data_IF_074537621363
#
_entry.id   IF_074537621363
#
_cell.length_a   1.000
_cell.length_b   1.000
_cell.length_c   1.000
_cell.angle_alpha   90.00
_cell.angle_beta   90.00
_cell.angle_gamma   90.00
#
_symmetry.space_group_name_H-M   'P 1'
#
loop_
_entity.id
_entity.type
_entity.pdbx_description
1 polymer ?
#
# COMPACT_ATOMS: atom_id res chain seq x y z
N UNK A 1 0.43 -10.91 -9.94
CA UNK A 1 0.54 -10.30 -8.40
C UNK A 1 1.58 -9.14 -8.41
N UNK A 2 2.76 -9.62 -8.82
CA UNK A 2 3.93 -8.57 -9.25
C UNK A 2 3.26 -7.35 -10.49
N UNK A 3 2.43 -7.47 -11.41
CA UNK A 3 1.97 -6.23 -12.03
C UNK A 3 1.08 -5.53 -11.03
N UNK A 4 0.46 -6.21 -10.25
CA UNK A 4 -0.48 -5.42 -9.78
C UNK A 4 -0.17 -4.39 -8.43
N UNK A 5 0.97 -5.16 -7.98
CA UNK A 5 1.91 -4.76 -6.70
C UNK A 5 2.88 -3.30 -6.79
N UNK A 6 3.38 -3.62 -8.44
CA UNK A 6 3.86 -2.69 -9.08
C UNK A 6 3.03 -1.74 -9.37
N UNK A 7 2.38 -1.53 -9.90
CA UNK A 7 1.32 -0.28 -10.22
C UNK A 7 0.66 0.61 -8.88
N UNK A 8 0.30 -0.26 -8.01
CA UNK A 8 0.44 0.29 -6.36
C UNK A 8 1.68 1.06 -6.33
N UNK A 9 2.48 0.37 -6.00
CA UNK A 9 3.75 1.03 -5.87
C UNK A 9 3.95 2.48 -6.78
N UNK A 10 3.99 2.49 -7.63
CA UNK A 10 3.52 3.59 -8.57
C UNK A 10 3.13 4.56 -8.21
N UNK A 11 1.56 4.07 -8.21
CA UNK A 11 0.57 5.03 -7.63
C UNK A 11 1.05 5.32 -6.19
N UNK A 12 1.56 5.15 -5.42
CA UNK A 12 2.04 5.58 -4.42
C UNK A 12 3.02 6.60 -4.63
N UNK A 13 4.16 6.18 -4.91
CA UNK A 13 5.49 7.14 -5.26
C UNK A 13 5.16 8.49 -5.57
N UNK A 14 3.58 8.26 -6.79
CA UNK A 14 3.00 9.50 -8.08
C UNK A 14 2.04 10.65 -6.50
N UNK A 15 1.80 9.43 -5.65
CA UNK A 15 1.14 10.59 -4.47
C UNK A 15 2.08 11.27 -3.91
N UNK A 16 3.01 10.54 -3.80
CA UNK A 16 4.27 11.30 -2.84
C UNK A 16 5.26 12.29 -3.47
N UNK A 17 5.03 12.07 -5.10
CA UNK A 17 6.01 12.94 -5.93
C UNK A 17 4.69 14.24 -6.57
N UNK A 18 3.89 14.22 -6.14
CA UNK A 18 2.80 15.20 -6.55
C UNK A 18 2.20 15.81 -4.86
N UNK A 19 2.33 15.63 -4.02
CA UNK A 19 1.99 16.09 -2.85
C UNK A 19 2.64 17.63 -2.56
N UNK A 20 2.71 18.81 -3.83
CA UNK A 20 2.92 19.75 -3.97
C UNK A 20 1.64 20.51 -3.85
N UNK A 21 1.75 21.86 -3.17
CA UNK A 21 0.59 22.95 -3.08
C UNK A 21 0.24 23.19 -4.10
N UNK A 22 0.83 23.37 -5.16
CA UNK A 22 0.46 23.71 -6.78
C UNK A 22 -0.43 22.75 -7.33
N UNK A 23 -0.49 21.29 -7.38
CA UNK A 23 -1.11 20.17 -7.60
C UNK A 23 -2.62 20.28 -7.97
N UNK A 24 -2.98 20.26 -9.08
CA UNK A 24 -4.29 20.39 -9.58
C UNK A 24 -5.38 18.56 -8.85
N UNK A 25 -6.16 18.75 -8.93
CA UNK A 25 -7.02 17.90 -7.79
C UNK A 25 -6.71 16.33 -8.68
N UNK A 26 -6.66 16.40 -10.31
CA UNK A 26 -6.76 15.37 -11.05
C UNK A 26 -5.32 14.83 -11.58
N UNK A 27 -4.70 15.72 -11.14
CA UNK A 27 -2.98 14.82 -11.50
C UNK A 27 -2.06 14.68 -10.09
N UNK A 28 -2.81 15.05 -8.58
CA UNK A 28 -2.64 14.73 -7.78
C UNK A 28 -2.69 13.79 -6.69
N UNK A 29 -4.30 13.74 -7.10
CA UNK A 29 -5.59 13.24 -6.17
C UNK A 29 -5.86 12.23 -7.38
N UNK A 30 -6.50 11.84 -8.25
CA UNK A 30 -7.78 11.58 -8.72
C UNK A 30 -6.48 10.20 -9.48
N UNK A 31 -5.56 11.07 -10.42
CA UNK A 31 -4.91 9.90 -11.55
C UNK A 31 -3.98 8.81 -10.25
N UNK A 32 -2.82 9.24 -9.29
CA UNK A 32 -2.46 8.34 -8.24
C UNK A 32 -3.46 7.73 -7.50
N UNK A 33 -4.80 7.88 -6.89
CA UNK A 33 -5.98 6.91 -6.28
C UNK A 33 -6.53 5.94 -7.57
N UNK A 34 -6.57 6.08 -8.67
CA UNK A 34 -7.20 5.17 -9.68
C UNK A 34 -6.18 4.22 -9.93
N UNK A 35 -4.56 4.97 -10.39
CA UNK A 35 -3.26 3.94 -10.42
C UNK A 35 -3.53 3.35 -9.21
N UNK A 36 -3.07 3.52 -8.01
CA UNK A 36 -3.15 3.11 -6.65
C UNK A 36 -4.29 1.64 -6.44
N UNK A 37 -5.40 2.16 -6.55
CA UNK A 37 -7.04 1.24 -6.69
C UNK A 37 -6.81 0.16 -8.05
N UNK A 38 -6.61 0.16 -9.04
CA UNK A 38 -6.12 -0.40 -9.82
C UNK A 38 -5.39 -1.91 -10.03
N UNK A 39 -4.00 -0.96 -9.41
CA UNK A 39 -2.88 -2.10 -8.97
C UNK A 39 -3.27 -2.64 -7.90
N UNK A 40 -4.04 -2.63 -6.65
CA UNK A 40 -4.38 -3.19 -5.58
C UNK A 40 -5.45 -4.15 -5.67
N UNK A 41 -6.29 -3.53 -6.88
CA UNK A 41 -7.39 -4.53 -7.26
C UNK A 41 -6.77 -5.86 -8.05
N UNK A 42 -5.96 -5.91 -8.87
CA UNK A 42 -4.93 -7.13 -9.37
C UNK A 42 -4.68 -7.69 -8.51
N UNK A 43 -4.55 -7.08 -7.22
CA UNK A 43 -3.91 -8.08 -6.64
C UNK A 43 -4.79 -9.02 -5.94
N UNK A 44 -6.02 -8.46 -5.39
CA UNK A 44 -7.14 -9.10 -4.82
C UNK A 44 -7.53 -10.20 -4.73
N UNK A 45 -7.79 -10.71 -6.16
CA UNK A 45 -8.30 -12.26 -6.93
C UNK A 45 -7.10 -13.03 -6.96
N UNK A 46 -5.92 -12.93 -6.87
CA UNK A 46 -4.73 -13.71 -6.94
C UNK A 46 -4.40 -13.97 -5.57
N UNK A 47 -4.58 -13.37 -4.56
CA UNK A 47 -4.13 -13.52 -3.55
C UNK A 47 -4.92 -14.03 -2.79
N UNK A 48 -6.33 -14.08 -3.34
CA UNK A 48 -7.37 -15.29 -2.36
C UNK A 48 -7.04 -16.52 -3.10
N UNK A 49 -7.38 -16.96 -4.45
CA UNK A 49 -6.52 -17.95 -4.61
C UNK A 49 -5.18 -18.48 -4.65
N UNK A 50 -4.26 -17.96 -4.53
CA UNK A 50 -2.85 -18.19 -3.84
C UNK A 50 -2.86 -18.84 -2.60
N UNK A 51 -3.50 -18.14 -1.68
CA UNK A 51 -4.00 -18.23 -0.06
C UNK A 51 -4.96 -19.88 -0.20
N UNK A 52 -5.55 -20.39 -1.08
CA UNK A 52 -6.42 -21.58 -1.36
C UNK A 52 -6.37 -22.82 -1.57
N UNK A 53 -5.08 -22.63 -3.33
CA UNK A 53 -5.11 -23.72 -4.24
C UNK A 53 -4.26 -25.24 -3.41
N UNK A 54 -3.82 -24.68 -2.32
CA UNK A 54 -3.32 -26.10 -1.79
C UNK A 54 -3.70 -26.39 -0.88
N UNK A 55 -4.95 -26.10 -0.25
CA UNK A 55 -5.51 -26.18 0.92
C UNK A 55 -6.73 -27.35 1.13
N UNK A 56 -7.26 -28.19 1.79
CA UNK A 56 -7.97 -29.55 1.86
C UNK A 56 -8.99 -28.91 2.07
N UNK A 57 -10.33 -29.68 1.27
CA UNK A 57 -11.54 -28.84 1.35
C UNK A 57 -12.14 -28.44 2.62
N UNK A 58 -11.99 -28.94 3.84
CA UNK A 58 -12.30 -29.15 5.15
C UNK A 58 -11.57 -27.53 5.67
N UNK A 59 -10.17 -27.21 5.15
CA UNK A 59 -9.44 -26.39 5.79
C UNK A 59 -9.24 -24.87 4.90
N UNK A 60 -10.16 -25.27 4.10
CA UNK A 60 -10.19 -23.57 3.47
C UNK A 60 -10.73 -22.29 4.06
N UNK A 61 -11.82 -22.25 5.28
CA UNK A 61 -12.16 -21.99 5.97
C UNK A 61 -10.99 -21.10 6.98
N UNK A 62 -9.86 -22.28 7.58
CA UNK A 62 -9.30 -21.58 8.73
C UNK A 62 -7.84 -21.40 7.72
N UNK A 63 -7.65 -21.25 6.21
CA UNK A 63 -6.70 -20.39 5.15
C UNK A 63 -7.29 -18.88 5.46
N UNK A 64 -8.57 -18.99 4.93
CA UNK A 64 -9.62 -17.99 4.50
C UNK A 64 -9.36 -16.94 5.36
N UNK A 65 -9.46 -17.62 7.08
CA UNK A 65 -9.53 -16.90 8.29
C UNK A 65 -7.96 -16.66 8.87
N UNK A 66 -7.27 -17.08 8.41
CA UNK A 66 -5.56 -17.05 8.69
C UNK A 66 -5.43 -15.50 7.39
N UNK A 67 -5.89 -15.52 6.25
CA UNK A 67 -5.55 -14.49 5.41
C UNK A 67 -6.25 -13.26 5.52
N UNK A 68 -7.38 -13.22 6.21
CA UNK A 68 -8.33 -11.95 7.30
C UNK A 68 -7.46 -11.18 7.90
N UNK A 69 -6.98 -12.45 8.68
CA UNK A 69 -5.98 -12.00 10.28
C UNK A 69 -5.04 -10.94 9.69
N UNK A 70 -4.08 -11.96 9.03
CA UNK A 70 -3.11 -11.10 8.27
C UNK A 70 -3.30 -10.12 8.03
N UNK A 71 -4.06 -10.20 6.96
CA UNK A 71 -4.28 -8.74 6.22
C UNK A 71 -5.00 -7.83 7.44
N UNK A 72 -5.66 -8.00 8.08
CA UNK A 72 -5.91 -7.15 10.00
C UNK A 72 -4.68 -6.31 10.08
N UNK A 73 -3.69 -7.53 10.80
CA UNK A 73 -3.00 -7.12 11.62
C UNK A 73 -1.66 -6.65 10.93
N UNK A 74 -1.49 -6.83 9.30
CA UNK A 74 -0.46 -5.74 8.86
C UNK A 74 -1.03 -4.59 7.96
N UNK A 75 -2.95 -4.85 8.26
CA UNK A 75 -3.23 -3.47 7.73
C UNK A 75 -2.79 -2.24 9.14
N UNK A 76 -3.12 -2.71 10.19
CA UNK A 76 -3.00 -2.09 11.49
C UNK A 76 -1.84 -1.25 11.86
N UNK A 77 -0.48 -2.59 11.71
CA UNK A 77 0.88 -2.56 11.86
C UNK A 77 1.32 -1.26 10.69
N UNK A 78 0.54 -1.77 9.25
CA UNK A 78 1.58 -0.37 8.09
C UNK A 78 0.88 0.67 8.65
N UNK A 79 -0.71 0.47 8.78
CA UNK A 79 -0.89 1.96 9.38
C UNK A 79 0.01 2.80 10.18
N UNK A 80 0.24 2.20 11.63
CA UNK A 80 0.81 2.47 12.57
C UNK A 80 2.39 3.18 12.80
N UNK A 81 3.34 2.19 11.60
CA UNK A 81 4.43 2.40 10.42
C UNK A 81 4.15 3.84 10.12
N UNK A 82 3.07 4.29 8.36
CA UNK A 82 3.23 5.18 7.93
C UNK A 82 2.61 6.28 8.87
N UNK A 83 1.79 6.42 10.06
CA UNK A 83 1.65 7.77 11.14
C UNK A 83 2.76 8.10 11.87
N UNK A 84 3.74 6.93 12.06
CA UNK A 84 4.54 6.96 12.96
C UNK A 84 5.61 7.95 12.15
N UNK A 85 6.33 7.63 11.30
CA UNK A 85 7.02 8.04 10.00
C UNK A 85 6.57 9.96 9.28
N UNK A 86 5.43 9.69 9.65
CA UNK A 86 4.51 11.04 9.05
C UNK A 86 5.07 12.14 10.64
N UNK A 87 4.30 11.90 11.55
CA UNK A 87 4.66 12.23 13.04
C UNK A 87 5.83 12.37 13.01
N UNK A 88 7.32 11.31 13.21
CA UNK A 88 8.42 12.31 13.10
C UNK A 88 9.10 13.13 12.12
N UNK A 89 8.67 13.59 10.77
CA UNK A 89 8.80 13.99 10.02
C UNK A 89 8.44 15.78 10.31
N UNK A 90 7.01 15.60 10.47
CA UNK A 90 6.68 16.95 10.91
C UNK A 90 6.56 17.32 12.15
N UNK A 91 7.51 16.85 13.04
CA UNK A 91 8.19 17.57 14.38
C UNK A 91 7.21 18.21 15.20
N UNK A 92 5.76 17.85 15.02
CA UNK A 92 5.02 18.36 16.23
C UNK A 92 4.30 19.78 15.64
N UNK A 93 5.14 19.98 14.63
CA UNK A 93 4.57 21.45 13.62
C UNK A 93 3.57 21.05 13.42
N UNK A 94 2.06 22.32 13.28
CA UNK A 94 0.81 22.64 12.79
C UNK A 94 0.97 23.19 11.80
N UNK A 95 2.57 23.83 11.33
CA UNK A 95 2.36 24.64 9.83
C UNK A 95 2.04 22.95 8.56
N UNK A 96 1.30 24.06 8.03
CA UNK A 96 0.73 23.54 6.44
C UNK A 96 2.11 22.85 5.77
N UNK A 97 2.95 23.24 5.93
CA UNK A 97 4.21 22.95 5.04
C UNK A 97 5.54 21.50 5.85
N UNK A 98 4.88 21.89 7.23
CA UNK A 98 5.61 20.61 7.89
C UNK A 98 4.63 19.63 7.78
N UNK A 99 3.20 19.84 8.10
CA UNK A 99 2.11 19.19 7.52
C UNK A 99 2.44 17.97 6.62
N UNK A 100 2.11 18.79 5.21
CA UNK A 100 2.78 18.14 3.76
C UNK A 100 4.23 17.23 3.52
N UNK A 101 5.02 17.94 4.14
CA UNK A 101 6.02 17.20 4.21
C UNK A 101 6.29 15.79 5.00
N UNK A 102 5.49 15.48 5.99
CA UNK A 102 5.11 14.36 6.92
C UNK A 102 4.29 13.62 6.08
N UNK A 103 3.28 14.20 5.19
CA UNK A 103 2.50 13.28 4.44
C UNK A 103 3.15 12.53 3.21
N UNK A 104 4.22 13.78 2.29
CA UNK A 104 4.96 13.26 1.43
C UNK A 104 5.94 12.17 1.90
N UNK A 105 6.69 12.27 3.42
CA UNK A 105 7.70 10.61 3.47
C UNK A 105 6.81 9.42 4.32
N UNK A 106 5.65 9.94 4.59
CA UNK A 106 4.92 8.68 4.56
C UNK A 106 4.50 7.49 3.46
N UNK A 107 3.74 9.07 2.45
CA UNK A 107 3.99 8.33 1.31
C UNK A 107 5.14 7.69 0.11
N UNK A 108 5.74 8.13 0.34
CA UNK A 108 7.42 7.12 0.07
C UNK A 108 7.68 6.51 0.89
N UNK A 109 7.78 5.90 1.84
CA UNK A 109 7.58 5.21 2.99
C UNK A 109 6.55 3.75 2.30
N UNK A 110 5.60 4.22 2.32
CA UNK A 110 4.45 3.21 1.51
C UNK A 110 4.55 2.90 0.31
N UNK A 111 5.14 3.74 -0.27
CA UNK A 111 5.47 2.96 -2.04
C UNK A 111 6.74 2.40 -1.71
N UNK A 112 7.78 2.37 -0.84
CA UNK A 112 8.43 1.75 -0.17
C UNK A 112 8.13 0.28 -0.14
N UNK A 113 7.24 0.07 0.82
CA UNK A 113 6.81 -0.89 1.79
C UNK A 113 6.17 -1.74 0.18
N UNK A 114 5.04 -1.15 -0.78
CA UNK A 114 4.39 -1.75 -1.86
C UNK A 114 5.70 -2.38 -2.84
N UNK A 115 6.70 -1.66 -2.87
CA UNK A 115 7.64 -2.10 -3.76
C UNK A 115 8.63 -3.70 -3.34
N UNK A 116 8.68 -3.51 -1.72
CA UNK A 116 9.12 -4.93 -1.34
C UNK A 116 7.78 -5.85 -1.15
N UNK A 117 6.97 -5.46 -1.31
CA UNK A 117 5.53 -6.62 -1.67
C UNK A 117 5.52 -7.16 -3.11
N UNK A 118 6.15 -6.39 -3.58
CA UNK A 118 6.09 -6.63 -5.72
C UNK A 118 7.45 -7.51 -5.89
N UNK A 119 8.23 -7.19 -5.15
CA UNK A 119 9.66 -8.16 -5.01
C UNK A 119 9.26 -9.52 -4.24
N UNK A 120 8.96 -8.99 -3.17
CA UNK A 120 8.40 -10.67 -2.40
C UNK A 120 7.62 -11.62 -3.67
N UNK A 121 6.34 -11.11 -3.68
CA UNK A 121 5.22 -11.31 -4.68
C UNK A 121 5.82 -12.17 -6.05
N UNK A 122 7.19 -11.27 -6.36
CA UNK A 122 8.12 -11.96 -7.67
C UNK A 122 9.01 -12.83 -7.39
N UNK A 123 9.71 -13.47 -6.21
CA UNK A 123 10.17 -14.29 -5.86
C UNK A 123 10.00 -15.44 -5.38
N UNK A 124 8.29 -14.86 -4.83
CA UNK A 124 7.59 -16.12 -3.99
C UNK A 124 6.89 -17.02 -4.67
N UNK A 125 5.74 -16.00 -5.66
CA UNK A 125 4.78 -16.31 -6.61
C UNK A 125 5.44 -17.12 -8.14
N UNK A 126 5.14 -18.39 -8.38
CA UNK A 126 5.47 -18.52 -9.82
C UNK A 126 4.68 -18.08 -10.70
#
# INVERSE_FOLDING_TARGET
MTVGATLAALGMAWFAATATVDGGFLVSILGPSLLCSFGIGLCFVPLGTAATTDVAPGETGMASGLLNSSRQVGGSLGLAVLVTVAAQVTGGATGPAEVSSGYEAAFWAAAGLLALAALAAYVLLP
#
